data_IF_959132587618
#
_entry.id   IF_959132587618
#
_cell.length_a   1.000
_cell.length_b   1.000
_cell.length_c   1.000
_cell.angle_alpha   90.00
_cell.angle_beta   90.00
_cell.angle_gamma   90.00
#
_symmetry.space_group_name_H-M   'P 1'
#
loop_
_entity.id
_entity.type
_entity.pdbx_description
1 polymer ?
#
# COMPACT_ATOMS: atom_id res chain seq x y z
N UNK A 1 3.38 8.77 -20.85
CA UNK A 1 4.17 8.01 -20.86
C UNK A 1 5.24 8.08 -19.64
N UNK A 2 6.18 8.70 -19.68
CA UNK A 2 7.16 9.02 -19.15
C UNK A 2 7.19 9.36 -17.68
N UNK A 3 5.84 9.93 -17.17
CA UNK A 3 5.31 9.97 -15.55
C UNK A 3 4.84 8.92 -14.99
N UNK A 4 4.44 7.87 -15.79
CA UNK A 4 3.67 6.48 -15.83
C UNK A 4 4.79 5.78 -15.23
N UNK A 5 5.68 5.24 -16.15
CA UNK A 5 7.13 4.45 -15.88
C UNK A 5 8.11 4.96 -14.88
N UNK A 6 7.88 6.82 -14.38
CA UNK A 6 8.64 7.29 -13.18
C UNK A 6 8.10 6.56 -12.06
N UNK A 7 6.64 6.86 -11.77
CA UNK A 7 6.01 6.19 -10.74
C UNK A 7 5.86 5.01 -10.31
N UNK A 8 6.15 4.05 -11.69
CA UNK A 8 6.38 2.62 -11.06
C UNK A 8 7.78 2.46 -11.01
N UNK A 9 8.98 3.15 -11.09
CA UNK A 9 10.26 2.85 -10.72
C UNK A 9 10.45 3.89 -9.73
N UNK A 10 9.74 4.42 -9.01
CA UNK A 10 9.44 4.97 -7.47
C UNK A 10 8.57 3.80 -6.78
N UNK A 11 7.72 3.59 -6.97
CA UNK A 11 7.22 2.20 -6.57
C UNK A 11 8.01 1.07 -5.93
N UNK A 12 8.86 0.26 -7.28
CA UNK A 12 9.83 -0.72 -7.27
C UNK A 12 11.24 -0.24 -6.23
N UNK A 13 11.34 0.99 -6.45
CA UNK A 13 12.40 1.29 -5.32
C UNK A 13 12.14 1.12 -3.81
N UNK A 14 10.84 1.71 -3.77
CA UNK A 14 10.38 1.87 -2.07
C UNK A 14 9.99 0.96 -1.55
N UNK A 15 9.13 -0.09 -2.35
CA UNK A 15 8.88 -1.42 -2.01
C UNK A 15 10.02 -2.27 -1.49
N UNK A 16 10.89 -2.47 -2.72
CA UNK A 16 11.94 -3.46 -2.64
C UNK A 16 12.99 -2.82 -1.58
N UNK A 17 12.98 -1.56 -1.00
CA UNK A 17 13.67 -1.18 0.32
C UNK A 17 12.92 -1.68 1.04
N UNK A 18 12.01 -1.48 1.20
CA UNK A 18 10.79 -1.80 2.82
C UNK A 18 11.24 -3.64 2.65
N UNK A 19 10.87 -3.99 1.75
CA UNK A 19 11.86 -5.82 1.75
C UNK A 19 12.84 -5.76 2.25
N UNK A 20 13.67 -5.33 2.40
CA UNK A 20 14.97 -5.66 2.54
C UNK A 20 15.14 -5.03 3.79
N UNK A 21 14.91 -3.96 4.23
CA UNK A 21 14.26 -3.46 5.73
C UNK A 21 13.64 -4.57 6.62
N UNK A 22 12.59 -5.17 6.11
CA UNK A 22 12.08 -6.65 6.93
C UNK A 22 12.80 -7.01 7.29
N UNK A 23 13.72 -7.58 5.92
CA UNK A 23 14.51 -8.81 6.58
C UNK A 23 15.97 -8.44 7.67
N UNK A 24 16.03 -6.95 7.69
CA UNK A 24 17.45 -6.55 7.91
C UNK A 24 16.90 -6.22 9.86
N UNK A 25 15.51 -5.41 9.82
CA UNK A 25 15.21 -5.10 11.12
C UNK A 25 14.43 -6.17 11.73
N UNK A 26 13.29 -6.76 11.22
CA UNK A 26 12.74 -7.59 11.85
C UNK A 26 13.28 -9.05 12.38
N UNK A 27 13.84 -9.85 13.67
CA UNK A 27 14.29 -10.89 13.68
C UNK A 27 13.20 -12.17 13.86
N UNK A 28 12.11 -11.60 14.41
CA UNK A 28 10.73 -12.84 14.31
C UNK A 28 10.70 -12.92 12.68
N UNK A 29 10.50 -14.27 12.53
CA UNK A 29 9.52 -14.84 11.24
C UNK A 29 8.13 -14.19 11.20
N UNK A 30 7.15 -14.68 12.27
CA UNK A 30 6.02 -14.21 12.29
C UNK A 30 6.02 -12.84 12.05
N UNK A 31 6.60 -11.91 12.33
CA UNK A 31 6.34 -10.11 12.27
C UNK A 31 6.82 -10.28 10.80
N UNK A 32 8.22 -10.61 10.13
CA UNK A 32 8.62 -10.57 9.13
C UNK A 32 7.99 -10.96 7.72
N UNK A 33 6.70 -11.96 8.19
CA UNK A 33 5.47 -12.62 7.15
C UNK A 33 4.21 -11.77 7.29
N UNK A 34 3.80 -11.08 8.40
CA UNK A 34 3.07 -9.81 8.67
C UNK A 34 3.31 -8.92 7.60
N UNK A 35 4.24 -7.92 8.32
CA UNK A 35 5.22 -7.09 7.17
C UNK A 35 5.30 -6.96 5.91
N UNK A 36 5.69 -8.92 5.30
CA UNK A 36 5.76 -9.08 4.13
C UNK A 36 4.32 -8.92 3.41
N UNK A 37 3.25 -9.31 4.14
CA UNK A 37 2.11 -9.15 3.45
C UNK A 37 1.75 -7.88 3.10
N UNK A 38 1.94 -7.05 4.06
CA UNK A 38 1.74 -5.54 4.21
C UNK A 38 2.46 -5.13 2.89
N UNK A 39 3.49 -4.95 2.88
CA UNK A 39 4.10 -4.80 1.96
C UNK A 39 3.94 -5.58 0.32
N UNK A 40 3.62 -6.70 0.00
CA UNK A 40 3.05 -6.53 -1.24
C UNK A 40 2.23 -6.20 -1.44
N UNK A 41 0.75 -6.84 -0.55
CA UNK A 41 -1.04 -5.56 -0.34
C UNK A 41 -0.29 -4.34 -0.79
N UNK A 42 0.86 -3.54 -0.05
CA UNK A 42 0.64 -2.07 -0.40
C UNK A 42 0.88 -1.78 -2.01
N UNK A 43 1.64 -2.95 -2.44
CA UNK A 43 2.41 -2.36 -3.41
C UNK A 43 1.53 -2.89 -4.83
N UNK A 44 0.81 -3.86 -4.60
CA UNK A 44 -0.20 -4.40 -5.55
C UNK A 44 -1.45 -3.08 -5.50
N UNK A 45 -1.98 -2.45 -4.68
CA UNK A 45 -2.77 -1.10 -4.29
C UNK A 45 -2.10 -0.41 -5.01
N UNK A 46 -0.84 0.39 -4.78
CA UNK A 46 0.15 1.49 -5.64
C UNK A 46 0.05 1.18 -6.99
N UNK A 47 0.52 0.01 -7.90
CA UNK A 47 0.43 -0.50 -9.29
C UNK A 47 -1.07 -0.03 -9.87
N UNK A 48 -1.63 -1.05 -8.88
CA UNK A 48 -3.11 -1.00 -9.36
C UNK A 48 -3.35 0.32 -9.85
N UNK A 49 -3.46 1.53 -8.65
CA UNK A 49 -3.99 2.76 -8.38
C UNK A 49 -3.03 3.85 -10.04
N UNK A 50 -1.87 3.67 -9.71
CA UNK A 50 -1.21 3.69 -11.00
C UNK A 50 -1.80 3.40 -12.51
N UNK A 51 -2.39 2.50 -12.27
CA UNK A 51 -2.52 1.95 -13.82
C UNK A 51 -3.71 2.51 -14.36
N UNK A 52 -4.73 2.67 -12.93
CA UNK A 52 -6.09 3.13 -12.90
C UNK A 52 -6.07 4.74 -13.52
N UNK A 53 -5.30 5.61 -13.10
CA UNK A 53 -4.79 6.50 -12.90
C UNK A 53 -4.77 6.95 -14.98
N UNK A 54 -3.99 6.19 -15.23
CA UNK A 54 -3.10 6.57 -16.87
C UNK A 54 -4.54 5.67 -17.61
N UNK A 55 -4.49 4.81 -17.34
CA UNK A 55 -4.93 3.78 -18.36
C UNK A 55 -6.49 3.39 -18.01
N UNK A 56 -7.40 4.01 -16.92
CA UNK A 56 -8.62 3.40 -16.49
C UNK A 56 -9.83 4.44 -16.43
N UNK A 57 -10.90 4.52 -16.25
CA UNK A 57 -11.82 5.61 -16.04
C UNK A 57 -11.40 6.31 -14.93
N UNK A 58 -11.30 7.62 -15.23
CA UNK A 58 -11.07 8.52 -14.36
C UNK A 58 -12.33 8.21 -12.97
N UNK A 59 -13.67 7.65 -13.23
CA UNK A 59 -14.84 7.49 -12.26
C UNK A 59 -14.39 6.61 -11.56
N UNK A 60 -13.91 5.24 -12.08
CA UNK A 60 -13.42 4.14 -11.17
C UNK A 60 -11.57 4.90 -10.48
N UNK A 61 -11.11 5.53 -11.12
CA UNK A 61 -10.28 5.87 -10.39
C UNK A 61 -10.70 6.47 -8.92
N UNK A 62 -11.61 7.49 -9.27
CA UNK A 62 -11.81 8.53 -8.15
C UNK A 62 -12.76 7.76 -6.88
N UNK A 63 -13.27 6.28 -7.10
CA UNK A 63 -14.74 5.23 -6.54
C UNK A 63 -13.34 4.85 -5.94
N UNK A 64 -12.54 4.11 -6.17
CA UNK A 64 -11.31 3.31 -5.30
C UNK A 64 -10.46 3.83 -4.42
N UNK A 65 -10.03 5.39 -4.97
CA UNK A 65 -9.21 6.09 -4.03
C UNK A 65 -10.18 6.93 -3.00
N UNK A 66 -11.36 6.61 -3.39
CA UNK A 66 -12.12 7.65 -2.29
C UNK A 66 -12.51 6.42 -1.50
N UNK A 67 -12.40 4.85 -1.77
CA UNK A 67 -12.81 3.72 -0.97
C UNK A 67 -11.63 3.72 -0.15
N UNK A 68 -10.94 3.87 -0.62
CA UNK A 68 -9.20 3.59 -0.01
C UNK A 68 -9.26 4.51 1.15
N UNK A 69 -9.52 5.46 1.00
CA UNK A 69 -9.60 6.81 1.78
C UNK A 69 -10.53 6.63 2.67
N UNK A 70 -11.71 6.33 2.30
CA UNK A 70 -12.58 5.95 3.73
C UNK A 70 -12.10 4.74 4.73
N UNK A 71 -11.23 3.65 3.85
CA UNK A 71 -11.03 2.57 4.63
C UNK A 71 -10.20 2.99 5.53
N UNK A 72 -8.98 3.70 5.18
CA UNK A 72 -7.55 4.57 5.51
C UNK A 72 -7.93 5.23 6.90
N UNK A 73 -8.99 6.18 6.99
CA UNK A 73 -9.70 6.92 7.97
C UNK A 73 -10.31 5.84 9.05
N UNK A 74 -10.95 5.48 8.61
CA UNK A 74 -11.98 4.32 9.30
C UNK A 74 -11.00 3.33 10.11
N UNK A 75 -9.80 2.59 9.68
CA UNK A 75 -9.03 2.04 10.39
C UNK A 75 -8.20 2.75 11.37
N UNK A 76 -8.07 4.16 10.73
CA UNK A 76 -7.27 5.17 12.01
C UNK A 76 -7.64 5.61 13.00
N UNK A 77 -9.39 6.04 12.80
CA UNK A 77 -10.17 6.57 13.40
C UNK A 77 -11.31 5.96 14.60
N UNK A 78 -10.88 4.40 14.34
CA UNK A 78 -11.95 3.21 14.72
C UNK A 78 -10.97 1.86 15.45
N UNK A 79 -9.56 1.99 15.39
CA UNK A 79 -8.82 1.45 15.14
C UNK A 79 -9.10 1.26 16.97
N UNK A 80 -8.89 1.85 17.81
CA UNK A 80 -9.19 1.31 19.41
C UNK A 80 -10.68 0.98 19.57
N UNK A 81 -11.50 0.93 18.85
CA UNK A 81 -12.63 0.29 19.00
C UNK A 81 -12.51 -0.92 18.45
N UNK A 82 -12.24 -1.10 16.99
CA UNK A 82 -12.16 -2.73 16.74
C UNK A 82 -11.64 -3.51 17.19
N UNK A 83 -9.92 -3.03 17.55
CA UNK A 83 -9.34 -4.02 17.76
C UNK A 83 -8.60 -4.01 19.62
N UNK A 84 -9.11 -3.34 20.50
CA UNK A 84 -9.39 -2.81 21.60
C UNK A 84 -8.16 -1.61 21.66
N UNK A 85 -7.86 -0.95 23.11
CA UNK A 85 -6.91 0.24 23.50
C UNK A 85 -6.00 -0.39 24.06
N UNK A 86 -5.10 -0.39 23.42
CA UNK A 86 -3.77 -0.61 23.70
C UNK A 86 -3.09 0.47 24.95
#
# INVERSE_FOLDING_TARGET
MKTQALLYYIGAFIFAGLSILTFIQLHDPVYQMEAGAFIITSALIYYGMITLFFKGNRKTFLMINGALAILALGGIFFNSLIFGGH
#
